data_IF_111465408567
#
_entry.id   IF_111465408567
#
_cell.length_a   1.000
_cell.length_b   1.000
_cell.length_c   1.000
_cell.angle_alpha   90.00
_cell.angle_beta   90.00
_cell.angle_gamma   90.00
#
_symmetry.space_group_name_H-M   'P 1'
#
loop_
_entity.id
_entity.type
_entity.pdbx_description
1 polymer ?
#
# COMPACT_ATOMS: atom_id res chain seq x y z
N UNK A 1 -19.71 24.16 11.93
CA UNK A 1 -18.25 24.75 11.03
C UNK A 1 -18.60 25.09 9.90
N UNK A 2 -17.93 26.53 9.17
CA UNK A 2 -18.14 26.24 7.92
C UNK A 2 -16.74 25.69 7.15
N UNK A 3 -16.70 25.32 5.65
CA UNK A 3 -15.86 24.60 5.07
C UNK A 3 -14.90 25.04 5.12
N UNK A 4 -14.48 26.25 5.45
CA UNK A 4 -13.31 26.70 5.49
C UNK A 4 -12.43 26.91 7.03
N UNK A 5 -13.23 26.92 7.85
CA UNK A 5 -12.65 26.20 8.90
C UNK A 5 -12.25 24.88 9.19
N UNK A 6 -13.14 24.01 8.43
CA UNK A 6 -12.93 22.34 8.53
C UNK A 6 -11.51 22.38 7.94
N UNK A 7 -11.36 23.32 6.88
CA UNK A 7 -10.29 22.99 5.62
C UNK A 7 -8.83 23.66 6.67
N UNK A 8 -8.99 25.04 7.06
CA UNK A 8 -7.98 25.16 7.74
C UNK A 8 -7.74 24.36 8.87
N UNK A 9 -8.66 23.71 9.97
CA UNK A 9 -8.44 22.65 11.08
C UNK A 9 -7.48 21.22 10.05
N UNK A 10 -8.54 21.18 9.06
CA UNK A 10 -7.14 19.84 8.35
C UNK A 10 -6.12 20.00 8.16
N UNK A 11 -5.67 21.47 7.70
CA UNK A 11 -4.36 21.53 7.23
C UNK A 11 -3.43 21.86 8.21
N UNK A 12 -3.59 22.18 9.18
CA UNK A 12 -3.06 22.28 10.74
C UNK A 12 -2.80 20.81 10.72
N UNK A 13 -4.17 20.14 10.98
CA UNK A 13 -4.16 18.42 11.40
C UNK A 13 -3.06 17.81 10.26
N UNK A 14 -2.65 17.94 8.94
CA UNK A 14 -1.79 17.53 8.28
C UNK A 14 -0.07 17.62 8.61
N UNK A 15 -0.44 19.05 8.72
CA UNK A 15 0.95 19.44 9.22
C UNK A 15 1.72 18.82 10.41
N UNK A 16 0.60 18.81 11.39
CA UNK A 16 0.79 18.28 12.87
C UNK A 16 1.29 16.55 12.40
N UNK A 17 0.37 16.17 11.80
CA UNK A 17 0.47 14.55 10.94
C UNK A 17 2.11 14.42 10.61
N UNK A 18 2.69 15.16 9.88
CA UNK A 18 3.92 15.03 9.14
C UNK A 18 5.21 15.49 10.32
N UNK A 19 4.92 16.83 11.35
CA UNK A 19 5.97 16.80 12.02
C UNK A 19 6.03 15.23 12.94
N UNK A 20 4.68 14.82 13.37
CA UNK A 20 4.68 14.09 14.45
C UNK A 20 5.22 12.50 13.37
N UNK A 21 5.29 12.41 12.40
CA UNK A 21 6.11 11.13 11.53
C UNK A 21 7.13 11.36 11.57
N UNK A 22 8.03 12.64 11.71
CA UNK A 22 9.09 12.56 11.29
C UNK A 22 9.69 12.28 12.88
N UNK A 23 9.27 12.90 13.91
CA UNK A 23 9.83 12.55 15.32
C UNK A 23 9.94 11.52 15.85
N UNK A 24 8.73 10.37 15.63
CA UNK A 24 8.46 9.52 16.20
C UNK A 24 8.82 7.99 15.35
N UNK A 25 9.28 8.46 13.86
CA UNK A 25 9.45 7.42 12.69
C UNK A 25 8.45 7.14 12.42
N UNK A 26 7.00 7.37 12.57
CA UNK A 26 6.00 6.14 11.89
C UNK A 26 5.66 6.58 10.63
N UNK A 27 4.40 5.44 9.60
CA UNK A 27 4.20 6.13 8.53
C UNK A 27 3.57 7.52 9.27
N UNK A 28 3.66 8.67 8.15
CA UNK A 28 3.03 9.89 8.30
C UNK A 28 1.33 9.61 7.63
N UNK A 29 0.92 8.36 7.09
CA UNK A 29 -0.36 7.91 6.56
C UNK A 29 -0.92 7.05 7.73
N UNK A 30 -0.72 6.70 8.65
CA UNK A 30 -0.86 5.73 10.11
C UNK A 30 -1.03 7.32 10.94
N UNK A 31 -0.52 8.09 11.01
CA UNK A 31 -0.74 9.31 11.59
C UNK A 31 -2.06 9.84 11.15
N UNK A 32 -1.88 10.53 10.15
CA UNK A 32 -3.28 10.94 9.35
C UNK A 32 -4.21 10.54 9.90
N UNK A 33 -4.64 9.03 9.67
CA UNK A 33 -5.58 8.30 10.04
C UNK A 33 -6.08 8.28 11.62
N UNK A 34 -4.87 8.14 12.20
CA UNK A 34 -5.35 8.51 13.33
C UNK A 34 -5.58 9.79 14.03
N UNK A 35 -5.46 11.07 13.61
CA UNK A 35 -5.50 12.35 13.68
C UNK A 35 -6.92 12.68 13.12
N UNK A 36 -7.13 12.02 12.07
CA UNK A 36 -8.39 11.85 11.63
C UNK A 36 -9.73 11.28 12.54
N UNK A 37 -9.11 10.03 12.79
CA UNK A 37 -9.70 9.68 14.13
C UNK A 37 -10.64 10.66 15.24
N UNK A 38 -9.20 11.07 15.72
CA UNK A 38 -9.08 12.62 16.57
C UNK A 38 -10.28 13.65 16.19
N UNK A 39 -9.84 14.10 15.21
CA UNK A 39 -10.56 15.10 14.53
C UNK A 39 -11.99 14.56 14.55
N UNK A 40 -12.80 13.33 13.71
CA UNK A 40 -13.76 13.17 13.22
C UNK A 40 -14.68 12.95 14.80
N UNK A 41 -14.11 12.27 15.90
CA UNK A 41 -14.75 12.24 16.90
C UNK A 41 -15.16 12.83 18.57
N UNK A 42 -13.83 13.91 18.35
CA UNK A 42 -13.86 15.22 19.28
C UNK A 42 -14.48 16.46 18.89
N UNK A 43 -14.74 16.09 17.59
CA UNK A 43 -15.01 17.83 17.07
C UNK A 43 -16.78 17.55 16.57
N UNK A 44 -17.04 16.19 16.59
CA UNK A 44 -18.17 15.23 15.91
C UNK A 44 -18.76 16.13 14.62
N UNK A 45 -17.53 15.98 13.82
CA UNK A 45 -17.68 16.68 12.38
C UNK A 45 -17.94 15.75 11.33
N UNK A 46 -19.41 15.85 10.69
CA UNK A 46 -19.20 15.13 9.53
C UNK A 46 -18.68 15.08 8.14
N UNK A 47 -17.91 14.52 7.58
CA UNK A 47 -17.23 14.43 6.23
C UNK A 47 -17.97 15.10 5.15
N UNK A 48 -16.71 16.74 5.16
CA UNK A 48 -17.58 17.53 4.09
C UNK A 48 -17.61 17.17 2.82
N UNK A 49 -18.57 17.11 1.59
CA UNK A 49 -18.59 16.71 0.34
C UNK A 49 -17.26 16.82 -0.09
N UNK A 50 -16.69 18.35 0.06
CA UNK A 50 -15.64 18.20 -0.93
C UNK A 50 -14.32 17.69 -0.08
N UNK A 51 -14.32 17.04 1.17
CA UNK A 51 -13.31 15.98 1.34
C UNK A 51 -13.55 14.98 1.30
N UNK A 52 -14.65 14.48 1.12
CA UNK A 52 -15.47 13.25 0.53
C UNK A 52 -14.91 12.94 -1.09
N UNK A 53 -14.77 14.23 -1.74
CA UNK A 53 -14.51 13.98 -3.16
C UNK A 53 -13.37 14.35 -3.52
N UNK A 54 -12.43 14.67 -2.94
CA UNK A 54 -10.89 14.84 -3.08
C UNK A 54 -10.17 13.80 -2.50
N UNK A 55 -10.67 12.93 -1.11
CA UNK A 55 -10.71 11.72 -0.93
C UNK A 55 -10.78 10.18 -1.50
N UNK A 56 -12.02 10.41 -2.17
CA UNK A 56 -11.93 9.97 -3.24
C UNK A 56 -11.23 9.63 -4.71
N UNK A 57 -10.55 10.72 -5.08
CA UNK A 57 -9.87 11.29 -5.89
C UNK A 57 -8.33 10.85 -5.18
N UNK A 58 -7.89 11.00 -4.24
CA UNK A 58 -6.92 10.51 -3.44
C UNK A 58 -6.60 9.26 -3.47
N UNK A 59 -7.67 8.31 -3.40
CA UNK A 59 -7.49 6.95 -3.49
C UNK A 59 -7.30 6.29 -4.87
N UNK A 60 -7.32 6.84 -6.08
CA UNK A 60 -7.92 6.23 -7.27
C UNK A 60 -6.18 6.89 -7.77
N UNK A 61 -5.34 7.48 -7.35
CA UNK A 61 -4.37 8.00 -7.38
C UNK A 61 -3.59 7.25 -6.84
N UNK A 62 -3.55 7.10 -5.58
CA UNK A 62 -2.70 5.95 -4.64
C UNK A 62 -2.97 4.78 -5.75
N UNK A 63 -3.85 4.12 -6.07
CA UNK A 63 -3.87 2.80 -6.93
C UNK A 63 -2.88 3.21 -8.03
N UNK A 64 -3.43 4.23 -8.45
CA UNK A 64 -2.34 4.59 -9.64
C UNK A 64 -0.96 4.17 -9.34
N UNK A 65 -0.45 4.74 -8.32
CA UNK A 65 0.67 5.06 -7.81
C UNK A 65 1.23 3.78 -7.77
N UNK A 66 0.56 2.59 -6.76
CA UNK A 66 0.87 1.32 -6.84
C UNK A 66 1.28 1.26 -7.69
N UNK A 67 0.59 1.12 -8.51
CA UNK A 67 0.92 0.55 -9.85
C UNK A 67 1.97 0.81 -10.74
N UNK A 68 2.42 2.08 -10.97
CA UNK A 68 3.66 2.94 -11.29
C UNK A 68 4.95 2.59 -10.64
N UNK A 69 4.52 1.94 -9.37
CA UNK A 69 5.82 1.74 -8.46
C UNK A 69 6.42 0.40 -8.92
N UNK A 70 6.22 -0.46 -9.35
CA UNK A 70 6.21 -1.85 -10.06
C UNK A 70 7.94 -1.95 -10.43
N UNK A 71 8.88 -2.67 -9.73
CA UNK A 71 9.99 -3.03 -10.84
C UNK A 71 9.28 -4.23 -11.76
N UNK A 72 8.72 -3.93 -12.49
CA UNK A 72 8.28 -4.97 -13.50
C UNK A 72 9.64 -5.71 -13.83
N UNK A 73 11.02 -5.72 -14.10
CA UNK A 73 12.37 -6.91 -14.36
C UNK A 73 12.74 -7.20 -13.31
N UNK A 74 12.46 -7.28 -12.26
CA UNK A 74 12.14 -7.78 -11.20
C UNK A 74 11.58 -8.97 -10.52
N UNK A 75 10.40 -8.15 -10.49
CA UNK A 75 9.11 -9.24 -10.81
C UNK A 75 9.23 -10.08 -11.95
N UNK A 76 9.67 -9.98 -12.70
CA UNK A 76 9.74 -11.13 -13.80
C UNK A 76 10.91 -12.22 -13.50
N UNK A 77 11.99 -11.85 -12.77
CA UNK A 77 13.12 -12.46 -11.99
C UNK A 77 13.17 -13.21 -11.16
N UNK A 78 12.04 -12.76 -10.02
CA UNK A 78 11.77 -13.30 -9.15
C UNK A 78 10.05 -13.78 -8.78
N UNK A 79 9.36 -14.14 -9.81
CA UNK A 79 7.96 -14.33 -9.75
C UNK A 79 7.43 -15.53 -9.16
N UNK A 80 8.34 -16.88 -9.06
CA UNK A 80 7.62 -18.01 -8.38
C UNK A 80 8.08 -17.38 -6.94
N UNK A 81 8.77 -17.17 -5.98
CA UNK A 81 8.85 -16.44 -4.96
C UNK A 81 7.79 -15.54 -5.06
N UNK A 82 7.62 -14.33 -5.30
CA UNK A 82 6.69 -13.31 -5.42
C UNK A 82 5.50 -13.51 -5.67
N UNK A 83 4.86 -14.41 -6.29
CA UNK A 83 3.44 -14.91 -6.59
C UNK A 83 3.01 -15.94 -5.21
N UNK A 84 4.03 -16.94 -4.97
CA UNK A 84 3.52 -17.91 -3.86
C UNK A 84 3.35 -17.12 -2.66
N UNK A 85 4.62 -16.53 -2.27
CA UNK A 85 4.05 -15.59 -1.35
C UNK A 85 3.48 -14.90 -1.04
N UNK A 86 3.05 -13.87 -2.01
CA UNK A 86 1.69 -12.97 -2.48
C UNK A 86 0.08 -13.50 -2.32
N UNK A 87 0.24 -14.13 -3.39
CA UNK A 87 -0.77 -14.92 -3.22
C UNK A 87 -1.33 -16.18 -1.92
N UNK A 88 -0.70 -16.04 -1.62
CA UNK A 88 -0.74 -17.11 -0.17
C UNK A 88 -1.09 -16.23 0.93
N UNK A 89 -0.40 -14.69 1.04
CA UNK A 89 -0.44 -13.62 2.27
C UNK A 89 -1.84 -13.13 1.94
N UNK A 90 -2.53 -13.34 0.73
CA UNK A 90 -3.61 -12.75 0.22
C UNK A 90 -4.90 -13.54 0.37
N UNK A 91 -4.66 -14.80 -0.32
CA UNK A 91 -5.74 -16.16 -0.28
C UNK A 91 -6.40 -16.62 1.43
N UNK A 92 -5.17 -16.91 1.98
CA UNK A 92 -5.07 -16.66 3.16
C UNK A 92 -6.38 -16.52 4.47
N UNK A 93 -6.10 -14.85 4.84
CA UNK A 93 -6.92 -14.43 5.49
C UNK A 93 -7.93 -13.79 4.67
N UNK A 94 -8.02 -13.89 3.24
CA UNK A 94 -9.10 -13.57 2.65
C UNK A 94 -10.78 -14.61 2.90
N UNK A 95 -9.95 -15.81 3.04
CA UNK A 95 -10.34 -16.79 3.21
C UNK A 95 -10.99 -16.96 4.63
N UNK A 96 -10.55 -16.81 5.44
CA UNK A 96 -10.32 -17.28 7.00
C UNK A 96 -11.18 -16.00 7.16
N UNK A 97 -10.83 -14.69 7.29
CA UNK A 97 -11.54 -13.41 7.57
C UNK A 97 -13.31 -13.76 6.97
N UNK A 98 -13.86 -13.84 5.58
CA UNK A 98 -14.26 -14.04 5.11
C UNK A 98 -15.51 -15.09 6.03
N UNK A 99 -14.87 -16.30 5.75
CA UNK A 99 -15.66 -17.23 7.05
C UNK A 99 -16.09 -16.88 8.12
N UNK A 100 -15.25 -16.37 8.62
CA UNK A 100 -14.80 -15.80 10.29
C UNK A 100 -16.41 -14.74 10.08
N UNK A 101 -16.37 -13.59 9.47
CA UNK A 101 -17.08 -12.42 9.55
C UNK A 101 -18.65 -13.33 9.02
N UNK A 102 -18.74 -14.11 8.08
CA UNK A 102 -19.91 -14.24 7.30
C UNK A 102 -20.78 -15.72 8.36
N UNK A 103 -19.79 -16.78 9.27
CA UNK A 103 -20.70 -17.86 9.94
C UNK A 103 -20.13 -17.12 11.62
N UNK A 104 -19.48 -16.02 11.92
CA UNK A 104 -19.07 -16.34 13.08
C UNK A 104 -19.77 -15.16 14.11
N UNK A 105 -19.23 -13.92 13.08
CA UNK A 105 -20.12 -12.67 13.23
C UNK A 105 -21.10 -12.19 12.50
N UNK A 106 -21.84 -13.12 11.90
CA UNK A 106 -23.00 -12.94 10.95
C UNK A 106 -23.21 -11.68 10.21
N UNK A 107 -22.28 -11.48 9.46
CA UNK A 107 -21.70 -10.89 7.99
C UNK A 107 -22.90 -11.25 7.10
N UNK A 108 -23.52 -10.56 6.19
CA UNK A 108 -23.70 -10.46 4.89
C UNK A 108 -22.93 -11.35 4.09
N UNK A 109 -22.81 -11.80 3.20
CA UNK A 109 -21.89 -12.21 2.13
C UNK A 109 -21.05 -11.17 1.81
N UNK A 110 -21.51 -10.13 1.03
CA UNK A 110 -21.11 -8.77 0.22
C UNK A 110 -19.98 -7.99 1.57
N UNK A 111 -20.83 -7.90 2.87
CA UNK A 111 -20.24 -7.65 4.03
C UNK A 111 -18.64 -8.82 4.27
N UNK A 112 -19.15 -9.74 4.17
CA UNK A 112 -17.78 -11.00 4.45
C UNK A 112 -16.71 -10.53 3.38
N UNK A 113 -17.12 -10.59 2.03
CA UNK A 113 -16.15 -10.45 1.26
C UNK A 113 -15.33 -8.86 1.09
N UNK A 114 -15.91 -8.03 1.51
CA UNK A 114 -15.53 -6.90 1.93
C UNK A 114 -14.19 -6.69 2.90
N UNK A 115 -14.91 -7.07 3.97
CA UNK A 115 -14.10 -7.74 4.91
C UNK A 115 -12.65 -8.46 4.98
N UNK A 116 -13.12 -9.76 4.00
CA UNK A 116 -12.22 -10.72 3.70
C UNK A 116 -10.87 -9.75 2.44
N UNK A 117 -11.48 -8.80 1.62
CA UNK A 117 -10.77 -8.06 0.85
C UNK A 117 -9.79 -7.26 1.74
N UNK A 118 -10.40 -6.48 2.62
CA UNK A 118 -10.12 -5.36 3.32
C UNK A 118 -8.54 -5.64 4.21
N UNK A 119 -8.74 -6.97 4.86
CA UNK A 119 -7.80 -7.38 5.79
C UNK A 119 -6.73 -8.34 5.08
N UNK A 120 -6.82 -8.90 3.94
CA UNK A 120 -6.15 -9.52 3.43
C UNK A 120 -4.58 -8.61 2.70
N UNK A 121 -5.21 -7.72 2.93
CA UNK A 121 -3.85 -6.26 2.38
C UNK A 121 -2.26 -6.80 2.85
N UNK A 122 -1.70 -6.37 2.36
CA UNK A 122 -0.39 -5.67 2.70
C UNK A 122 0.17 -4.50 2.28
N UNK A 123 0.39 -3.73 3.08
CA UNK A 123 1.09 -2.30 3.31
C UNK A 123 2.18 -2.04 2.33
N UNK A 124 2.65 -1.76 1.01
CA UNK A 124 3.80 -1.65 0.23
C UNK A 124 4.77 -0.29 1.12
N UNK A 125 4.10 1.22 1.20
CA UNK A 125 4.67 1.85 1.86
C UNK A 125 5.00 1.27 3.62
N UNK A 126 4.64 0.49 4.08
CA UNK A 126 5.21 0.32 5.80
C UNK A 126 5.98 -0.57 5.19
N UNK A 127 6.11 -1.60 4.67
CA UNK A 127 6.78 -2.51 4.02
C UNK A 127 8.42 -2.14 3.70
N UNK A 128 8.25 -0.54 2.63
CA UNK A 128 9.25 -0.32 1.84
C UNK A 128 9.90 0.75 2.84
N UNK A 129 8.96 1.88 3.69
CA UNK A 129 9.78 2.17 4.89
C UNK A 129 11.01 1.43 5.90
N UNK A 130 10.16 0.36 6.11
CA UNK A 130 11.43 -0.60 7.39
C UNK A 130 12.51 -1.29 6.06
N UNK A 131 12.29 -1.85 5.39
CA UNK A 131 13.23 -2.26 4.41
C UNK A 131 14.72 -1.11 3.95
N UNK A 132 13.87 0.65 4.11
CA UNK A 132 15.13 1.12 3.97
C UNK A 132 15.53 1.37 5.14
N UNK A 133 14.98 1.76 6.14
CA UNK A 133 15.55 2.29 7.80
C UNK A 133 16.42 0.24 7.85
N UNK A 134 16.29 -0.43 7.49
CA UNK A 134 16.63 -1.75 7.77
C UNK A 134 17.93 -2.09 6.90
N UNK A 135 18.24 -1.64 5.67
CA UNK A 135 19.11 -1.33 4.54
C UNK A 135 18.77 -2.52 3.72
N UNK A 136 17.52 -3.11 3.77
CA UNK A 136 17.78 -4.22 3.35
C UNK A 136 16.72 -3.89 1.65
N UNK A 137 16.33 -2.98 1.43
CA UNK A 137 15.83 -2.68 -0.27
C UNK A 137 16.18 -2.36 -1.13
N UNK A 138 17.95 -3.30 -0.81
CA UNK A 138 18.60 -3.08 -2.31
C UNK A 138 18.90 -4.66 -2.23
N UNK A 139 18.66 -5.36 -0.83
CA UNK A 139 18.96 -7.02 -0.84
C UNK A 139 17.81 -7.49 -2.02
N UNK A 140 17.77 -8.96 -1.93
CA UNK A 140 17.08 -9.89 -2.87
C UNK A 140 15.74 -10.19 -2.33
N UNK A 141 16.28 -10.30 -0.82
CA UNK A 141 15.25 -10.19 0.27
C UNK A 141 14.05 -8.99 0.17
N UNK A 142 14.39 -7.96 0.09
CA UNK A 142 13.59 -6.54 0.30
C UNK A 142 13.00 -7.13 -0.90
N UNK A 143 13.57 -7.40 -2.15
CA UNK A 143 13.15 -7.26 -3.42
C UNK A 143 11.70 -7.49 -3.83
N UNK A 144 12.03 -9.52 -3.12
CA UNK A 144 11.03 -10.54 -2.91
C UNK A 144 9.70 -9.80 -2.34
N UNK A 145 10.06 -9.22 -0.96
CA UNK A 145 9.16 -9.12 -0.48
C UNK A 145 8.30 -7.61 -1.24
N UNK A 146 8.75 -6.60 -1.15
CA UNK A 146 8.33 -5.56 -1.92
C UNK A 146 7.22 -6.58 -3.17
N UNK A 147 8.15 -7.09 -4.26
CA UNK A 147 6.91 -7.75 -5.25
C UNK A 147 6.19 -8.66 -5.15
N UNK A 148 6.33 -9.42 -3.99
CA UNK A 148 5.30 -10.43 -3.06
C UNK A 148 3.72 -8.94 -2.34
N UNK A 149 4.45 -7.86 -2.13
CA UNK A 149 3.13 -7.22 -1.52
C UNK A 149 2.39 -6.59 -3.11
N UNK A 150 3.24 -5.95 -3.73
CA UNK A 150 2.69 -5.99 -4.96
C UNK A 150 1.32 -6.67 -5.60
N UNK A 151 1.49 -8.22 -6.05
CA UNK A 151 1.14 -9.42 -5.69
C UNK A 151 -0.43 -9.64 -4.89
N UNK A 152 0.08 -8.77 -3.75
CA UNK A 152 -1.07 -9.13 -2.79
C UNK A 152 -1.89 -7.73 -3.03
N UNK A 153 -1.46 -5.95 -3.81
CA UNK A 153 -1.99 -5.04 -4.53
C UNK A 153 -2.97 -5.54 -5.49
N UNK A 154 -2.22 -6.19 -6.68
CA UNK A 154 -3.32 -6.69 -7.62
C UNK A 154 -3.95 -7.58 -7.39
N UNK A 155 -3.84 -8.51 -6.71
CA UNK A 155 -5.06 -9.16 -5.62
C UNK A 155 -6.23 -8.50 -5.78
N UNK A 156 -6.05 -7.75 -4.71
CA UNK A 156 -6.97 -7.11 -4.06
C UNK A 156 -7.74 -6.04 -4.67
N UNK A 157 -7.48 -5.40 -5.89
CA UNK A 157 -7.95 -5.03 -6.73
C UNK A 157 -9.16 -5.23 -7.81
N UNK A 158 -8.03 -6.68 -8.37
CA UNK A 158 -8.96 -7.57 -9.47
C UNK A 158 -9.95 -7.93 -8.67
N UNK A 159 -9.81 -8.86 -7.10
CA UNK A 159 -11.06 -9.47 -6.16
C UNK A 159 -12.15 -7.87 -6.01
N UNK A 160 -12.08 -6.72 -5.69
CA UNK A 160 -12.49 -5.53 -5.84
C UNK A 160 -13.42 -5.45 -6.71
N UNK A 161 -13.12 -5.02 -8.04
CA UNK A 161 -13.50 -5.65 -9.68
C UNK A 161 -14.33 -6.25 -9.78
N UNK A 162 -14.01 -7.76 -9.58
CA UNK A 162 -14.57 -9.11 -9.89
C UNK A 162 -15.71 -9.29 -8.94
N UNK A 163 -16.05 -9.12 -7.98
CA UNK A 163 -17.12 -9.26 -6.61
C UNK A 163 -18.06 -8.47 -6.81
N UNK A 164 -17.68 -6.97 -7.34
CA UNK A 164 -18.50 -6.09 -6.87
C UNK A 164 -18.54 -5.44 -8.06
N UNK A 165 -18.91 -5.79 -9.05
CA UNK A 165 -19.13 -5.27 -10.59
C UNK A 165 -20.41 -5.38 -11.00
N UNK A 166 -21.29 -4.84 -11.06
CA UNK A 166 -23.01 -4.80 -11.65
C UNK A 166 -22.74 -4.93 -13.10
N UNK A 167 -23.07 -5.52 -13.56
CA UNK A 167 -23.04 -5.40 -15.15
C UNK A 167 -24.32 -4.34 -15.68
N UNK A 168 -23.73 -3.36 -15.83
CA UNK A 168 -24.84 -2.36 -16.74
C UNK A 168 -24.17 -1.99 -18.47
N UNK A 169 -24.59 -1.10 -19.03
CA UNK A 169 -24.42 -1.00 -20.38
C UNK A 169 -23.53 -0.28 -20.58
N UNK A 170 -22.77 0.65 -19.38
CA UNK A 170 -21.83 1.85 -18.99
C UNK A 170 -20.72 0.97 -19.27
N UNK A 171 -21.08 -0.30 -18.33
CA UNK A 171 -19.37 -1.45 -18.85
C UNK A 171 -18.23 -1.26 -20.18
N UNK A 172 -19.07 -1.54 -20.92
CA UNK A 172 -18.41 -1.76 -22.60
C UNK A 172 -17.80 -0.25 -22.67
N UNK A 173 -18.33 0.69 -22.45
CA UNK A 173 -17.41 2.12 -22.72
C UNK A 173 -16.64 2.14 -21.86
N UNK A 174 -16.67 1.91 -20.48
CA UNK A 174 -15.85 1.74 -19.70
C UNK A 174 -14.28 0.93 -20.09
N UNK A 175 -14.61 -0.27 -20.22
CA UNK A 175 -13.62 -1.29 -20.66
C UNK A 175 -12.75 -0.52 -21.85
N UNK A 176 -13.80 0.14 -22.64
CA UNK A 176 -13.07 0.52 -24.16
C UNK A 176 -12.58 1.50 -23.68
N UNK A 177 -12.56 2.28 -22.92
CA UNK A 177 -11.77 3.46 -22.77
C UNK A 177 -10.70 3.15 -21.77
N UNK A 178 -11.06 2.42 -20.48
CA UNK A 178 -9.91 1.48 -19.62
C UNK A 178 -8.34 1.14 -20.94
N UNK A 179 -9.08 0.51 -21.79
CA UNK A 179 -8.33 -0.35 -22.34
C UNK A 179 -6.88 0.40 -23.95
N UNK A 180 -8.03 1.86 -23.91
CA UNK A 180 -7.64 2.55 -24.93
C UNK A 180 -6.15 3.55 -24.10
N UNK A 181 -6.98 3.77 -22.75
CA UNK A 181 -6.09 4.80 -21.68
C UNK A 181 -4.46 3.53 -21.46
N UNK A 182 -4.97 2.39 -20.61
CA UNK A 182 -3.88 1.21 -20.41
C UNK A 182 -2.58 1.11 -21.96
N UNK A 183 -3.40 1.07 -22.97
CA UNK A 183 -2.72 0.79 -24.09
C UNK A 183 -1.81 2.13 -24.16
N UNK A 184 -3.06 2.83 -24.98
CA UNK A 184 -2.46 4.50 -25.65
C UNK A 184 -1.63 5.46 -24.69
N UNK A 185 -2.01 5.61 -23.38
CA UNK A 185 -0.94 6.35 -22.62
C UNK A 185 0.72 6.26 -22.41
N UNK A 186 1.00 5.10 -22.10
CA UNK A 186 2.53 4.98 -22.58
C UNK A 186 3.17 5.03 -23.71
N UNK A 187 1.92 4.87 -25.03
CA UNK A 187 2.81 5.10 -26.47
C UNK A 187 2.81 6.94 -26.89
N UNK A 188 1.61 7.62 -25.84
CA UNK A 188 1.71 8.89 -26.19
C UNK A 188 2.82 9.80 -25.09
N UNK A 189 2.68 9.20 -24.16
CA UNK A 189 3.51 9.89 -23.06
C UNK A 189 4.68 10.08 -23.60
N UNK A 190 6.16 9.47 -24.08
CA UNK A 190 6.97 9.94 -24.45
C UNK A 190 7.14 11.40 -25.52
N UNK A 191 6.03 10.87 -26.35
CA UNK A 191 6.08 12.38 -27.42
C UNK A 191 5.34 13.57 -26.34
N UNK A 192 4.48 13.33 -25.61
CA UNK A 192 3.70 14.23 -24.61
C UNK A 192 4.30 15.03 -24.09
N UNK A 193 5.54 14.07 -23.62
CA UNK A 193 5.76 14.67 -22.28
C UNK A 193 6.96 15.21 -22.88
N UNK A 194 7.87 14.56 -23.91
CA UNK A 194 8.70 15.56 -24.88
C UNK A 194 8.61 16.90 -25.08
N UNK A 195 7.48 16.99 -25.67
CA UNK A 195 7.03 17.89 -25.76
C UNK A 195 6.19 19.55 -24.72
N UNK A 196 6.00 18.58 -24.20
CA UNK A 196 5.01 19.24 -22.96
C UNK A 196 5.67 19.29 -21.67
N UNK A 197 6.34 18.38 -21.51
CA UNK A 197 7.16 18.28 -20.04
C UNK A 197 7.98 19.32 -19.89
N UNK A 198 8.27 19.04 -18.38
CA UNK A 198 9.32 19.34 -17.65
C UNK A 198 9.29 21.22 -17.67
N UNK A 199 7.83 21.47 -17.40
CA UNK A 199 7.37 22.97 -17.38
C UNK A 199 6.94 22.43 -15.80
N UNK A 200 7.31 23.89 -15.26
CA UNK A 200 6.28 24.09 -13.77
C UNK A 200 4.75 24.19 -14.13
N UNK A 201 4.57 23.89 -14.92
CA UNK A 201 2.59 23.86 -14.57
C UNK A 201 2.33 22.37 -14.91
N UNK A 202 3.50 21.65 -14.77
CA UNK A 202 3.55 20.10 -15.03
C UNK A 202 1.85 19.52 -15.46
N UNK A 203 2.62 19.73 -17.47
CA UNK A 203 1.54 18.85 -17.94
C UNK A 203 1.34 17.39 -17.85
N UNK A 204 2.53 16.47 -17.58
CA UNK A 204 2.44 15.08 -17.31
C UNK A 204 1.40 15.22 -16.08
N UNK A 205 1.78 15.50 -15.23
CA UNK A 205 1.07 15.27 -14.17
C UNK A 205 -0.78 15.22 -14.49
N UNK A 206 -1.08 16.49 -15.09
CA UNK A 206 -2.58 16.50 -15.51
C UNK A 206 -2.84 16.14 -16.53
N UNK A 207 -2.30 15.41 -17.81
CA UNK A 207 -2.79 13.97 -18.19
C UNK A 207 -2.76 12.95 -17.49
N UNK A 208 -1.99 12.38 -16.66
CA UNK A 208 -2.68 11.48 -15.66
C UNK A 208 -3.64 11.77 -14.60
N UNK A 209 -3.92 13.12 -14.21
CA UNK A 209 -5.07 13.18 -13.42
C UNK A 209 -6.50 13.17 -14.46
N UNK A 210 -6.18 13.98 -15.70
CA UNK A 210 -7.65 13.84 -16.75
C UNK A 210 -7.70 12.06 -16.86
N UNK A 211 -6.84 11.89 -17.18
CA UNK A 211 -7.03 10.07 -17.34
C UNK A 211 -7.89 9.18 -15.91
N UNK A 212 -7.24 9.91 -14.80
CA UNK A 212 -8.36 9.13 -13.68
C UNK A 212 -9.34 9.71 -13.91
N UNK A 213 -9.65 10.76 -13.50
CA UNK A 213 -10.96 11.49 -13.28
C UNK A 213 -11.87 10.44 -14.37
N UNK A 214 -11.42 10.74 -15.66
CA UNK A 214 -11.97 10.13 -17.06
C UNK A 214 -12.62 8.98 -16.28
N UNK A 215 -11.16 7.77 -16.00
CA UNK A 215 -11.68 6.18 -15.22
C UNK A 215 -12.88 6.54 -14.14
N UNK A 216 -12.49 7.45 -13.44
CA UNK A 216 -13.19 7.56 -11.94
C UNK A 216 -14.93 7.66 -12.82
N UNK A 217 -15.40 8.71 -13.51
CA UNK A 217 -16.81 9.36 -14.28
C UNK A 217 -17.59 8.21 -14.64
N UNK A 218 -16.33 7.14 -15.86
CA UNK A 218 -17.30 6.20 -16.52
C UNK A 218 -17.09 4.91 -15.41
N UNK A 219 -16.13 4.99 -14.25
CA UNK A 219 -16.54 3.49 -13.76
C UNK A 219 -17.77 4.10 -12.83
N UNK A 220 -18.28 5.08 -11.92
CA UNK A 220 -19.41 5.75 -11.71
C UNK A 220 -20.80 5.58 -12.53
N UNK A 221 -20.30 6.12 -13.79
CA UNK A 221 -21.85 5.64 -14.87
C UNK A 221 -22.08 3.73 -15.30
N UNK A 222 -20.69 3.50 -15.00
CA UNK A 222 -20.71 1.89 -15.10
C UNK A 222 -21.12 0.93 -13.87
N UNK A 223 -21.43 1.38 -12.58
CA UNK A 223 -21.29 1.06 -11.29
C UNK A 223 -20.23 0.22 -11.33
N UNK A 224 -18.95 0.25 -11.58
CA UNK A 224 -18.03 0.05 -11.22
C UNK A 224 -16.84 0.00 -10.68
N UNK A 225 -15.88 -0.34 -10.02
CA UNK A 225 -14.81 0.59 -9.70
C UNK A 225 -13.70 0.37 -10.41
N UNK A 226 -12.70 1.86 -10.75
CA UNK A 226 -12.17 2.29 -11.70
C UNK A 226 -10.74 1.56 -10.89
N UNK A 227 -10.13 0.93 -10.13
CA UNK A 227 -9.18 1.21 -9.07
C UNK A 227 -8.21 0.20 -10.11
N UNK A 228 -8.84 -1.11 -10.93
CA UNK A 228 -8.59 -1.62 -11.42
C UNK A 228 -7.76 -1.53 -12.45
N UNK A 229 -8.52 -0.55 -14.29
CA UNK A 229 -7.78 0.14 -14.80
C UNK A 229 -6.89 1.13 -14.33
N UNK A 230 -6.88 1.88 -13.35
CA UNK A 230 -5.90 2.98 -12.77
C UNK A 230 -4.85 2.23 -12.30
N UNK A 231 -5.02 1.21 -11.47
CA UNK A 231 -3.32 -0.04 -11.17
C UNK A 231 -2.61 -0.43 -12.26
N UNK A 232 -3.46 -0.62 -13.41
CA UNK A 232 -2.77 -1.54 -14.71
C UNK A 232 -2.55 -0.15 -15.55
N UNK A 233 -2.62 1.14 -15.43
CA UNK A 233 -2.33 2.34 -16.56
C UNK A 233 -1.25 2.74 -15.82
N UNK A 234 -1.03 2.60 -14.28
CA UNK A 234 0.21 2.68 -13.60
C UNK A 234 1.35 1.54 -13.67
N UNK A 235 0.96 0.36 -13.77
CA UNK A 235 1.79 -0.46 -14.25
C UNK A 235 2.24 -0.62 -15.54
N UNK A 236 1.70 -0.19 -16.66
CA UNK A 236 2.14 0.07 -17.74
C UNK A 236 2.95 1.46 -17.99
N UNK A 237 3.06 2.31 -16.88
CA UNK A 237 3.43 3.60 -16.94
C UNK A 237 4.95 3.25 -16.13
N UNK A 238 4.82 2.30 -15.40
CA UNK A 238 6.23 2.14 -14.01
C UNK A 238 7.53 2.15 -15.38
N UNK A 239 7.22 1.43 -16.54
CA UNK A 239 8.39 1.15 -17.33
C UNK A 239 9.20 2.77 -18.00
N UNK A 240 8.02 3.71 -18.22
CA UNK A 240 8.56 5.17 -18.87
C UNK A 240 9.22 5.61 -17.11
N UNK A 241 8.53 5.34 -16.29
CA UNK A 241 9.03 6.18 -14.91
C UNK A 241 10.29 5.86 -14.46
N UNK A 242 10.67 4.14 -14.25
CA UNK A 242 12.07 4.01 -14.59
C UNK A 242 13.33 4.91 -15.70
N UNK A 243 12.85 4.99 -16.40
CA UNK A 243 13.61 6.19 -16.90
C UNK A 243 13.59 7.59 -16.99
N UNK A 244 12.54 7.99 -15.89
CA UNK A 244 12.03 9.41 -16.24
C UNK A 244 11.41 9.29 -14.48
N UNK A 245 12.86 9.06 -13.83
CA UNK A 245 12.33 8.91 -12.29
C UNK A 245 12.01 10.77 -11.83
N UNK A 246 12.60 12.05 -12.32
CA UNK A 246 12.15 12.85 -11.66
C UNK A 246 10.56 12.78 -11.95
N UNK A 247 10.07 12.69 -13.20
CA UNK A 247 8.29 12.95 -13.71
C UNK A 247 7.95 12.09 -12.20
N UNK A 248 7.92 11.37 -12.12
CA UNK A 248 7.64 9.78 -10.79
C UNK A 248 7.44 10.41 -9.99
N UNK A 249 9.07 11.35 -9.22
CA UNK A 249 8.96 12.11 -7.81
C UNK A 249 8.60 12.95 -7.79
N UNK A 250 7.87 14.23 -9.10
CA UNK A 250 7.12 14.99 -8.88
C UNK A 250 5.52 14.74 -8.83
N UNK A 251 5.30 13.99 -9.47
CA UNK A 251 3.85 12.88 -8.87
C UNK A 251 3.82 12.55 -7.83
N UNK A 252 4.63 12.01 -7.42
CA UNK A 252 4.72 11.70 -5.77
C UNK A 252 4.53 13.42 -4.72
N UNK A 253 5.44 13.97 -4.99
CA UNK A 253 5.22 14.91 -4.43
C UNK A 253 3.60 15.56 -4.56
N UNK A 254 3.13 15.97 -5.19
CA UNK A 254 1.97 16.21 -5.54
C UNK A 254 0.35 15.34 -4.69
N UNK A 255 0.98 13.94 -4.74
CA UNK A 255 0.23 12.72 -4.19
C UNK A 255 0.36 12.81 -2.90
N UNK A 256 1.46 12.90 -2.34
CA UNK A 256 1.68 12.69 -0.85
C UNK A 256 1.58 14.14 0.25
N UNK A 257 2.14 14.91 -0.59
CA UNK A 257 2.15 16.66 0.05
C UNK A 257 0.91 16.90 0.23
N UNK A 258 -0.17 16.79 -1.04
CA UNK A 258 -1.79 17.22 -1.18
C UNK A 258 -2.62 16.45 -0.60
N UNK A 259 -2.83 15.34 -1.51
CA UNK A 259 -4.18 14.74 -1.90
C UNK A 259 -4.04 13.10 -0.82
N UNK A 260 -3.08 12.80 -0.47
CA UNK A 260 -3.03 11.58 0.63
C UNK A 260 -3.65 11.58 2.10
N UNK A 261 -2.85 13.04 2.47
CA UNK A 261 -3.62 13.38 3.77
C UNK A 261 -4.87 13.44 3.69
N UNK A 262 -5.68 14.16 2.73
CA UNK A 262 -7.09 14.24 2.47
C UNK A 262 -7.99 12.83 2.75
N UNK A 263 -7.55 11.69 1.79
CA UNK A 263 -7.89 10.32 1.95
C UNK A 263 -7.50 9.52 3.44
N UNK A 264 -6.47 10.00 4.25
CA UNK A 264 -6.29 9.28 5.10
C UNK A 264 -6.81 9.61 6.04
N UNK A 265 -7.05 11.30 6.41
CA UNK A 265 -8.08 12.07 7.16
C UNK A 265 -9.40 11.69 7.25
N UNK A 266 -9.66 11.59 5.58
CA UNK A 266 -11.07 11.00 5.87
C UNK A 266 -11.69 9.66 6.12
N UNK A 267 -10.64 8.53 5.76
CA UNK A 267 -11.07 7.39 6.77
C UNK A 267 -10.77 7.43 8.11
N UNK A 268 -10.22 8.26 8.69
CA UNK A 268 -10.22 8.43 10.18
C UNK A 268 -11.37 9.10 10.68
N UNK A 269 -11.88 10.14 9.68
CA UNK A 269 -12.94 11.32 10.59
C UNK A 269 -14.50 9.88 10.29
N UNK A 270 -14.13 9.17 9.55
CA UNK A 270 -15.73 8.54 9.11
C UNK A 270 -15.15 7.29 10.39
N UNK A 271 -14.64 6.93 11.03
CA UNK A 271 -14.39 5.88 12.39
C UNK A 271 -15.23 6.03 13.36
N UNK A 272 -15.89 5.65 14.50
CA UNK A 272 -16.45 5.80 15.22
C UNK A 272 -15.79 5.04 16.55
N UNK A 273 -15.16 6.24 17.73
CA UNK A 273 -14.23 5.54 18.74
C UNK A 273 -15.13 4.88 19.52
N UNK A 274 -16.67 5.11 19.51
CA UNK A 274 -17.71 4.57 20.60
C UNK A 274 -18.25 3.04 19.89
N UNK A 275 -18.08 2.90 18.52
CA UNK A 275 -18.23 2.17 18.08
C UNK A 275 -17.13 0.56 18.44
N UNK A 276 -15.76 1.23 18.13
CA UNK A 276 -14.92 0.46 18.40
C UNK A 276 -14.64 -0.30 20.07
N UNK A 277 -14.98 0.63 20.97
CA UNK A 277 -14.90 0.44 22.44
C UNK A 277 -16.50 -0.51 22.18
N UNK A 278 -17.19 -0.58 21.93
CA UNK A 278 -18.62 -1.13 22.06
C UNK A 278 -18.23 -2.57 21.52
N UNK A 279 -17.30 -2.70 20.97
CA UNK A 279 -16.52 -4.18 19.70
C UNK A 279 -15.44 -4.74 19.89
N UNK A 280 -14.92 -4.11 20.82
CA UNK A 280 -13.44 -5.20 21.09
C UNK A 280 -13.03 -6.16 20.77
N UNK A 281 -14.42 -7.41 21.17
CA UNK A 281 -14.36 -8.39 20.69
C UNK A 281 -14.42 -8.60 19.74
N UNK A 282 -15.34 -8.30 18.88
CA UNK A 282 -14.96 -8.34 17.51
C UNK A 282 -14.20 -8.13 16.94
N UNK A 283 -13.44 -6.93 17.13
CA UNK A 283 -12.14 -6.42 16.48
C UNK A 283 -11.04 -7.32 17.12
N UNK A 284 -10.92 -7.90 18.11
CA UNK A 284 -10.13 -8.80 18.78
C UNK A 284 -10.13 -10.58 17.70
N UNK A 285 -11.20 -10.64 17.53
CA UNK A 285 -11.52 -11.75 16.22
C UNK A 285 -10.81 -11.62 15.28
N UNK A 286 -11.47 -10.72 14.65
CA UNK A 286 -11.14 -9.93 12.85
C UNK A 286 -9.28 -9.86 13.09
N UNK A 287 -9.09 -9.69 14.12
CA UNK A 287 -7.40 -9.22 14.40
C UNK A 287 -7.05 -10.89 14.38
N UNK A 288 -7.37 -11.22 15.06
CA UNK A 288 -6.69 -13.06 15.08
C UNK A 288 -7.23 -13.75 13.60
N UNK A 289 -8.40 -13.37 13.16
CA UNK A 289 -8.43 -13.62 11.73
C UNK A 289 -7.57 -13.22 10.61
N UNK A 290 -7.17 -12.26 10.76
CA UNK A 290 -6.29 -11.34 9.74
C UNK A 290 -4.56 -12.20 10.00
N UNK A 291 -4.16 -11.73 10.88
CA UNK A 291 -2.77 -12.66 11.39
C UNK A 291 -2.80 -14.29 11.67
N UNK A 292 -3.36 -14.87 11.93
CA UNK A 292 -3.39 -16.19 12.55
C UNK A 292 -2.70 -16.85 11.07
N UNK A 293 -3.57 -16.75 9.99
CA UNK A 293 -3.64 -17.20 8.66
C UNK A 293 -2.82 -16.59 7.86
N UNK A 294 -2.13 -15.60 8.09
CA UNK A 294 -0.98 -14.92 7.19
C UNK A 294 0.11 -15.70 7.48
N UNK A 295 0.25 -15.35 9.31
CA UNK A 295 1.25 -15.73 9.89
C UNK A 295 1.53 -17.32 9.60
N UNK A 296 0.71 -18.10 9.59
CA UNK A 296 0.77 -19.61 9.64
C UNK A 296 1.05 -20.04 8.17
N UNK A 297 0.67 -19.22 6.84
CA UNK A 297 0.71 -19.77 5.74
C UNK A 297 1.93 -19.10 5.21
N UNK A 298 2.15 -18.02 5.73
CA UNK A 298 3.09 -17.41 4.67
C UNK A 298 4.48 -17.95 5.35
N UNK A 299 4.72 -17.68 6.72
CA UNK A 299 5.98 -18.53 7.20
C UNK A 299 7.06 -19.54 6.65
N UNK A 300 5.98 -20.62 6.52
CA UNK A 300 6.61 -21.91 5.32
C UNK A 300 7.00 -21.54 4.07
N UNK A 301 6.54 -20.18 3.34
CA UNK A 301 7.05 -19.64 2.04
C UNK A 301 8.15 -18.97 2.57
N UNK A 302 8.00 -18.26 3.42
CA UNK A 302 9.19 -17.30 3.77
C UNK A 302 10.30 -18.12 4.30
N UNK A 303 10.17 -18.87 4.89
CA UNK A 303 11.66 -19.88 5.05
C UNK A 303 11.85 -20.41 4.07
N UNK A 304 11.23 -20.69 2.92
CA UNK A 304 11.83 -21.32 1.19
C UNK A 304 12.88 -20.38 1.08
N UNK A 305 12.12 -19.08 0.51
CA UNK A 305 12.41 -18.11 -0.11
C UNK A 305 13.24 -16.78 0.28
N UNK A 306 13.16 -16.51 2.07
CA UNK A 306 13.86 -15.65 2.50
C UNK A 306 14.15 -16.13 3.76
N UNK A 307 14.60 -17.26 3.92
CA UNK A 307 15.66 -17.37 5.57
C UNK A 307 17.22 -16.22 4.97
N UNK A 308 17.65 -15.76 5.93
CA UNK A 308 17.57 -16.27 7.48
C UNK A 308 16.43 -15.53 7.54
N UNK A 309 15.74 -14.40 6.84
CA UNK A 309 14.73 -13.41 6.94
C UNK A 309 13.39 -13.73 7.49
N UNK A 310 13.25 -14.91 7.39
CA UNK A 310 11.37 -15.92 7.44
C UNK A 310 10.44 -15.10 8.29
N UNK A 311 11.02 -15.16 9.52
CA UNK A 311 10.16 -14.18 10.54
C UNK A 311 10.00 -12.63 10.03
N UNK A 312 10.48 -12.11 9.69
CA UNK A 312 10.70 -10.83 9.46
C UNK A 312 10.29 -10.35 8.26
N UNK A 313 10.48 -11.38 7.23
CA UNK A 313 9.46 -10.96 5.99
C UNK A 313 7.67 -12.00 6.17
N UNK A 314 7.69 -12.35 7.33
CA UNK A 314 6.30 -12.89 7.63
C UNK A 314 5.65 -11.80 8.30
N UNK A 315 6.16 -10.77 8.96
CA UNK A 315 5.59 -9.75 9.71
C UNK A 315 5.02 -8.94 9.40
N UNK A 316 6.18 -8.09 8.25
CA UNK A 316 5.67 -7.29 7.11
C UNK A 316 4.94 -7.56 6.17
N UNK A 317 4.66 -8.83 5.65
CA UNK A 317 4.14 -9.55 4.70
C UNK A 317 2.26 -9.18 5.70
N UNK A 318 2.44 -9.09 7.09
CA UNK A 318 0.85 -9.11 7.66
C UNK A 318 0.44 -7.73 7.80
N UNK A 319 1.17 -6.84 7.54
CA UNK A 319 1.06 -5.63 7.41
C UNK A 319 -0.19 -5.51 6.13
N UNK A 320 -0.86 -4.46 6.90
CA UNK A 320 -1.69 -3.72 5.96
C UNK A 320 -2.12 -2.13 6.35
N UNK A 321 -2.52 -1.20 5.59
CA UNK A 321 -2.68 0.05 5.16
C UNK A 321 -3.41 0.59 3.94
N UNK A 322 -3.01 0.96 3.16
CA UNK A 322 -3.18 1.83 2.39
C UNK A 322 -4.30 0.82 1.13
N UNK A 323 -4.45 -0.14 0.87
CA UNK A 323 -5.75 -1.10 0.36
C UNK A 323 -6.70 -1.71 0.94
N UNK A 324 -6.12 -1.70 2.29
CA UNK A 324 -7.09 -1.87 3.24
C UNK A 324 -8.03 -1.04 3.50
N UNK A 325 -7.58 0.37 3.71
CA UNK A 325 -8.49 1.40 3.33
C UNK A 325 -9.58 1.79 2.35
N UNK A 326 -8.64 1.74 1.35
CA UNK A 326 -9.16 1.95 0.19
C UNK A 326 -10.32 0.96 0.13
N UNK A 327 -10.20 -0.47 0.38
CA UNK A 327 -11.42 -0.92 0.14
C UNK A 327 -12.94 -1.15 1.49
N UNK A 328 -12.26 -0.75 2.26
CA UNK A 328 -13.07 -0.59 3.33
C UNK A 328 -13.82 0.41 3.05
N UNK A 329 -13.59 1.81 2.74
CA UNK A 329 -13.72 3.05 2.27
C UNK A 329 -14.83 2.78 1.12
N UNK A 330 -14.46 2.01 0.19
CA UNK A 330 -15.38 1.45 -0.86
C UNK A 330 -16.90 0.72 -0.36
N UNK A 331 -16.17 -0.31 0.72
CA UNK A 331 -17.48 -0.51 1.28
C UNK A 331 -18.60 0.36 1.91
N UNK A 332 -18.21 1.48 2.50
CA UNK A 332 -18.76 2.54 3.31
C UNK A 332 -19.37 2.99 2.34
N UNK A 333 -18.92 3.57 1.32
CA UNK A 333 -19.27 4.83 0.50
C UNK A 333 -20.41 3.94 -0.23
N UNK A 334 -19.89 2.76 -0.78
CA UNK A 334 -21.14 1.72 -1.62
C UNK A 334 -22.51 1.31 -0.97
N UNK A 335 -22.61 2.03 0.46
CA UNK A 335 -23.48 1.01 1.13
C UNK A 335 -23.45 -0.07 1.64
N UNK A 336 -22.28 -1.00 1.42
CA UNK A 336 -22.26 -2.66 1.48
C UNK A 336 -22.06 -2.89 3.06
N UNK A 337 -21.08 -1.85 3.25
CA UNK A 337 -20.77 -2.11 4.82
C UNK A 337 -21.01 -1.00 5.81
N UNK A 338 -21.49 -0.67 6.96
CA UNK A 338 -22.03 0.37 7.87
C UNK A 338 -21.05 0.75 8.40
N UNK A 339 -21.61 2.19 9.22
CA UNK A 339 -19.93 2.66 10.13
C UNK A 339 -18.96 1.87 11.06
N UNK A 340 -20.28 1.08 11.74
CA UNK A 340 -19.65 -0.03 13.23
C UNK A 340 -18.14 -1.02 12.30
N UNK A 341 -18.92 -1.57 11.22
CA UNK A 341 -17.85 -2.64 10.21
C UNK A 341 -16.96 -1.91 9.80
N UNK A 342 -17.13 -0.85 9.26
CA UNK A 342 -16.20 0.48 9.15
C UNK A 342 -15.03 0.14 9.28
N UNK A 343 -15.42 0.81 10.99
CA UNK A 343 -14.77 1.70 12.15
C UNK A 343 -14.11 0.23 12.29
N UNK A 344 -14.85 -1.09 12.54
CA UNK A 344 -13.59 -2.55 12.82
C UNK A 344 -12.55 -2.88 12.04
N UNK A 345 -12.53 -2.51 10.76
CA UNK A 345 -11.97 -2.95 9.73
C UNK A 345 -10.83 -2.04 9.74
N UNK A 346 -10.67 -0.67 9.73
CA UNK A 346 -9.75 0.26 9.62
C UNK A 346 -9.30 0.24 11.16
N UNK A 347 -9.94 -0.25 12.12
CA UNK A 347 -9.08 -0.45 13.69
C UNK A 347 -8.25 -1.63 13.25
N UNK A 348 -8.50 -2.66 12.52
CA UNK A 348 -7.74 -3.88 12.32
C UNK A 348 -6.33 -3.70 11.28
N UNK A 349 -6.82 -2.50 10.19
CA UNK A 349 -5.63 -2.41 9.41
C UNK A 349 -4.63 -1.35 9.88
N UNK A 350 -5.13 -0.68 11.01
CA UNK A 350 -4.34 0.46 11.72
C UNK A 350 -3.33 -0.71 12.65
N UNK A 351 -4.03 -1.74 13.40
CA UNK A 351 -3.68 -2.27 14.47
C UNK A 351 -2.58 -3.65 13.61
N UNK A 352 -2.95 -3.98 12.25
CA UNK A 352 -2.01 -4.94 11.40
C UNK A 352 -0.45 -3.72 10.89
N UNK A 353 -0.75 -2.72 11.03
CA UNK A 353 0.63 -1.99 10.49
C UNK A 353 1.45 -1.81 11.62
N UNK A 354 1.03 -1.69 12.67
CA UNK A 354 1.29 -1.18 13.82
C UNK A 354 2.45 -2.94 14.66
N UNK A 355 1.67 -3.29 14.69
CA UNK A 355 1.93 -4.17 15.88
C UNK A 355 2.88 -5.33 15.46
N UNK A 356 2.80 -6.15 14.02
CA UNK A 356 3.96 -6.86 13.44
C UNK A 356 4.85 -5.75 12.99
N UNK A 357 4.79 -4.75 12.54
CA UNK A 357 5.74 -3.73 12.19
C UNK A 357 6.70 -3.58 13.36
N UNK A 358 6.39 -3.17 14.65
CA UNK A 358 6.77 -3.24 15.90
C UNK A 358 7.78 -4.64 16.34
N UNK A 359 6.99 -5.78 16.31
CA UNK A 359 7.59 -6.80 16.38
C UNK A 359 9.02 -7.10 15.97
N UNK A 360 8.77 -7.29 14.44
CA UNK A 360 9.62 -7.09 12.98
C UNK A 360 11.12 -6.50 13.35
N UNK A 361 10.76 -5.31 13.76
CA UNK A 361 11.97 -3.98 13.93
C UNK A 361 12.41 -4.89 15.57
N UNK A 362 11.88 -4.91 16.56
CA UNK A 362 12.12 -5.06 17.85
C UNK A 362 12.63 -6.36 18.10
N UNK A 363 12.58 -7.41 17.43
CA UNK A 363 13.25 -8.78 18.07
C UNK A 363 13.62 -9.67 16.38
N UNK A 364 13.24 -9.43 15.14
CA UNK A 364 13.82 -9.45 13.97
C UNK A 364 14.49 -8.89 13.30
N UNK A 365 15.10 -7.57 13.61
CA UNK A 365 15.68 -6.85 12.81
C UNK A 365 17.18 -7.60 12.17
N UNK A 366 17.24 -7.64 11.11
CA UNK A 366 18.41 -8.38 9.81
C UNK A 366 19.78 -7.52 10.65
N UNK A 367 19.78 -6.10 10.96
CA UNK A 367 20.90 -5.71 11.33
C UNK A 367 21.62 -6.16 12.69
N UNK A 368 20.75 -6.80 13.23
CA UNK A 368 21.05 -7.80 14.69
C UNK A 368 21.82 -9.52 14.43
N UNK A 369 21.94 -9.50 12.77
CA UNK A 369 22.69 -10.83 13.02
C UNK A 369 24.00 -10.85 12.55
N UNK A 370 24.70 -10.55 13.26
CA UNK A 370 26.47 -10.61 12.79
C UNK A 370 26.50 -11.37 11.24
N UNK A 371 26.95 -10.47 10.19
CA UNK A 371 27.74 -10.73 9.00
C UNK A 371 28.74 -11.47 9.17
N UNK A 372 28.99 -12.21 10.04
CA UNK A 372 30.33 -13.40 9.91
C UNK A 372 29.74 -14.81 9.78
N UNK A 373 28.60 -14.65 9.51
CA UNK A 373 27.71 -16.42 8.84
C UNK A 373 28.36 -17.23 7.40
N UNK A 374 29.23 -16.12 6.79
CA UNK A 374 29.47 -16.54 5.77
C UNK A 374 30.53 -16.23 4.88
N UNK A 375 31.47 -16.31 5.66
CA UNK A 375 33.42 -16.10 5.43
C UNK A 375 33.45 -17.85 4.91
N UNK A 376 33.58 -18.08 3.64
CA UNK A 376 33.85 -19.56 3.11
C UNK A 376 35.49 -19.44 4.22
N UNK A 377 35.45 -20.78 5.06
CA UNK A 377 36.85 -20.51 5.66
C UNK A 377 38.16 -20.54 4.69
N UNK A 378 38.80 -19.55 4.56
CA UNK A 378 40.11 -19.39 4.01
C UNK A 378 40.94 -20.23 4.26
N UNK A 379 41.18 -21.31 3.22
CA UNK A 379 42.39 -22.45 3.60
C UNK A 379 43.57 -21.86 4.15
N UNK A 380 44.06 -22.36 5.32
CA UNK A 380 45.25 -22.02 6.08
C UNK A 380 46.38 -22.99 5.19
N UNK A 381 47.34 -22.07 5.16
CA UNK A 381 48.72 -22.38 4.90
C UNK A 381 49.75 -21.91 3.12
N UNK A 382 49.90 -21.00 3.63
CA UNK A 382 51.58 -21.34 3.09
C UNK A 382 52.28 -19.97 3.31
N UNK A 383 53.12 -19.92 4.18
CA UNK A 383 54.72 -19.58 4.33
C UNK A 383 54.84 -18.25 3.47
N UNK A 384 55.58 -17.65 4.63
CA UNK A 384 56.18 -16.65 4.45
C UNK A 384 57.86 -16.52 3.65
N UNK A 385 57.79 -15.33 3.23
CA UNK A 385 59.43 -15.14 2.91
C UNK A 385 59.70 -14.01 3.80
N UNK A 386 61.06 -13.90 4.12
CA UNK A 386 61.16 -12.83 5.12
C UNK A 386 61.70 -11.81 4.46
N UNK A 387 62.03 -10.55 4.69
CA UNK A 387 61.92 -8.71 4.42
C UNK A 387 63.65 -8.71 3.93
N UNK A 388 64.16 -8.12 2.87
CA UNK A 388 65.31 -7.87 2.20
C UNK A 388 64.88 -6.45 1.30
N UNK A 389 65.44 -5.69 1.84
CA UNK A 389 65.77 -4.35 1.41
C UNK A 389 65.49 -3.66 0.09
N UNK A 390 65.53 -2.66 0.38
CA UNK A 390 66.04 -1.22 -0.18
C UNK A 390 66.35 -1.17 -1.39
N UNK A 391 65.76 0.29 -2.39
CA UNK A 391 66.85 0.97 -2.85
C UNK A 391 65.91 1.71 -3.78
N UNK A 392 65.78 3.30 -3.00
CA UNK A 392 65.58 4.68 -3.99
C UNK A 392 65.68 4.58 -5.07
N UNK A 393 65.05 5.91 -5.77
CA UNK A 393 65.35 6.63 -6.90
C UNK A 393 63.90 7.06 -7.49
N UNK A 394 63.41 8.55 -7.23
CA UNK A 394 63.49 9.62 -7.94
C UNK A 394 64.13 9.59 -9.36
N UNK A 395 62.26 10.06 -10.21
CA UNK A 395 62.28 11.39 -10.32
C UNK A 395 60.67 11.37 -11.20
#
# INVERSE_FOLDING_TARGET
>A
MSDIAIAALLAGTVLLASMISVEIGLSVALIELFLGVVVGNVFDLAVPTWLAFLGSFAGMLLTFQAGSEVDIPQFKREWRASLSIGLVSFSAPFVVVGLVAYYALGWNRQEAEIGGLALSTTSLAVVYAVLVETGLNRELVGKRLMSATFVTDIATVTGLTILFVTPTLWVIPFAAVSIALIVGLPKLAPSFFGRYGNRVIEPEIKLVFASLFLLMWLGDKANSQAALPAFILGLTMSTHYVQHRTEQERMRVVAFAFLTPFFFLKGGMSVSAAALWANLGILAVLFAAKMGPKIGAVYPLARRYTAPHAAFTTLLMSTGLTFGTITSLYGLNSGIIDSTKFSLLIAVVVLSAIVPTAIAQRYFDPRAVPHDAHRPASPSGSASPAPGAIESEVV
#
